data_IF_098809128026
#
_entry.id   IF_098809128026
#
_cell.length_a   1.000
_cell.length_b   1.000
_cell.length_c   1.000
_cell.angle_alpha   90.00
_cell.angle_beta   90.00
_cell.angle_gamma   90.00
#
_symmetry.space_group_name_H-M   'P 1'
#
loop_
_entity.id
_entity.type
_entity.pdbx_description
1 polymer ?
#
# COMPACT_ATOMS: atom_id res chain seq x y z
N UNK A 1 11.98 18.74 -17.31
CA UNK A 1 10.98 18.36 -15.97
C UNK A 1 10.40 16.92 -16.15
N UNK A 2 10.89 15.94 -15.71
CA UNK A 2 10.25 14.10 -15.82
C UNK A 2 9.07 14.33 -14.73
N UNK A 3 7.92 14.49 -15.78
CA UNK A 3 7.03 13.89 -14.94
C UNK A 3 6.77 12.38 -15.68
N UNK A 4 7.46 12.24 -13.88
CA UNK A 4 7.19 10.84 -13.34
C UNK A 4 5.87 10.39 -13.79
N UNK A 5 5.21 9.45 -14.69
CA UNK A 5 4.22 8.90 -14.79
C UNK A 5 3.79 8.47 -13.77
N UNK A 6 2.90 8.76 -12.75
CA UNK A 6 2.04 8.30 -11.72
C UNK A 6 1.67 6.93 -12.17
N UNK A 7 1.90 5.90 -12.01
CA UNK A 7 1.45 4.76 -12.34
C UNK A 7 0.13 4.44 -11.92
N UNK A 8 -0.57 4.80 -12.76
CA UNK A 8 -2.24 4.99 -12.11
C UNK A 8 -2.95 3.75 -12.86
N UNK A 9 -2.27 2.51 -13.10
CA UNK A 9 -3.25 1.16 -13.41
C UNK A 9 -4.06 1.34 -12.36
N UNK A 10 -5.05 1.05 -12.32
CA UNK A 10 -6.30 1.07 -11.77
C UNK A 10 -6.37 -0.36 -11.12
N UNK A 11 -6.56 -0.76 -9.82
CA UNK A 11 -5.97 -1.78 -9.19
C UNK A 11 -7.85 -2.41 -9.54
N UNK A 12 -7.95 -3.92 -9.48
CA UNK A 12 -9.38 -4.37 -10.13
C UNK A 12 -9.49 -5.69 -9.20
N UNK A 13 -10.35 -5.88 -8.28
CA UNK A 13 -10.58 -7.02 -7.46
C UNK A 13 -10.06 -8.15 -8.58
N UNK A 14 -9.42 -8.90 -7.16
CA UNK A 14 -8.40 -10.27 -7.68
C UNK A 14 -7.15 -9.41 -7.69
N UNK A 15 -6.70 -8.43 -7.70
CA UNK A 15 -5.28 -7.92 -8.00
C UNK A 15 -4.33 -8.47 -6.73
N UNK A 16 -3.14 -9.19 -6.29
CA UNK A 16 -2.40 -9.31 -5.19
C UNK A 16 -1.80 -7.94 -5.13
N UNK A 17 -1.85 -7.10 -4.02
CA UNK A 17 -1.18 -6.43 -3.81
C UNK A 17 -0.40 -6.25 -2.21
N UNK A 18 0.41 -4.95 -2.42
CA UNK A 18 1.66 -5.27 -1.49
C UNK A 18 1.44 -3.63 -0.65
N UNK A 19 1.51 -3.56 0.73
CA UNK A 19 1.30 -2.43 1.32
C UNK A 19 2.92 -1.10 0.93
N UNK A 20 2.41 -0.47 0.09
CA UNK A 20 3.41 0.39 0.09
C UNK A 20 4.04 2.02 1.56
N UNK A 21 5.40 1.80 1.22
CA UNK A 21 5.81 2.89 2.20
C UNK A 21 5.28 3.89 2.97
N UNK A 22 4.85 4.07 4.06
CA UNK A 22 4.26 5.35 4.65
C UNK A 22 5.38 6.15 5.42
N UNK A 23 5.10 7.63 5.24
CA UNK A 23 5.47 8.95 5.64
C UNK A 23 5.59 8.67 6.91
N UNK A 24 5.24 8.29 8.11
CA UNK A 24 5.39 7.82 9.27
C UNK A 24 6.24 6.70 9.21
N UNK A 25 7.28 5.49 8.35
CA UNK A 25 7.70 4.60 8.80
C UNK A 25 9.16 5.14 8.93
N UNK A 26 9.08 6.26 8.79
CA UNK A 26 10.38 7.59 8.87
C UNK A 26 11.10 7.75 10.34
N UNK A 27 9.80 7.52 11.14
CA UNK A 27 9.61 8.38 12.43
C UNK A 27 10.32 7.80 13.47
N UNK A 28 11.09 6.22 12.95
CA UNK A 28 11.86 5.87 14.46
C UNK A 28 13.64 6.46 13.90
N UNK A 29 14.44 6.77 14.80
CA UNK A 29 15.74 6.99 14.36
C UNK A 29 16.51 5.57 14.66
N UNK A 30 17.64 5.79 13.88
CA UNK A 30 18.52 3.81 14.14
C UNK A 30 18.73 4.09 15.53
N UNK A 31 18.91 4.93 16.56
CA UNK A 31 19.42 5.11 18.05
C UNK A 31 18.10 4.92 18.74
N UNK A 32 17.08 4.43 18.43
CA UNK A 32 15.67 4.29 19.23
C UNK A 32 15.89 2.81 19.52
N UNK A 33 15.17 2.53 20.77
CA UNK A 33 15.38 0.87 21.06
C UNK A 33 14.45 0.17 20.49
N UNK A 34 13.26 0.78 20.02
CA UNK A 34 12.20 -0.18 19.14
C UNK A 34 12.74 -0.04 17.79
N UNK A 35 13.91 0.34 17.58
CA UNK A 35 14.00 0.59 15.81
C UNK A 35 13.97 -0.62 15.16
N UNK A 36 14.84 -1.45 15.70
CA UNK A 36 14.26 -3.36 15.12
C UNK A 36 13.33 -3.74 14.75
N UNK A 37 12.60 -3.75 16.06
CA UNK A 37 10.91 -3.74 15.82
C UNK A 37 10.12 -3.39 15.26
N UNK A 38 10.40 -2.00 15.32
CA UNK A 38 9.51 -0.92 13.88
C UNK A 38 10.00 -1.37 12.77
N UNK A 39 11.19 -1.29 12.62
CA UNK A 39 12.17 -1.66 10.65
C UNK A 39 11.46 -2.99 10.72
N UNK A 40 11.28 -4.06 11.28
CA UNK A 40 10.83 -5.27 10.98
C UNK A 40 9.59 -5.23 10.33
N UNK A 41 8.42 -4.74 11.41
CA UNK A 41 7.66 -4.42 10.87
C UNK A 41 6.92 -3.61 9.42
N UNK A 42 8.28 -2.84 8.88
CA UNK A 42 8.08 -1.79 8.25
C UNK A 42 8.69 -2.69 6.61
N UNK A 43 9.57 -3.52 7.01
CA UNK A 43 10.37 -4.67 6.05
C UNK A 43 9.49 -5.52 5.12
N UNK A 44 8.31 -6.10 6.70
CA UNK A 44 7.88 -7.25 6.02
C UNK A 44 6.23 -6.63 5.83
N UNK A 45 6.56 -6.23 4.83
CA UNK A 45 5.21 -5.92 4.10
C UNK A 45 4.21 -6.92 3.43
N UNK A 46 2.97 -6.36 4.42
CA UNK A 46 1.76 -7.23 4.19
C UNK A 46 1.41 -7.03 2.94
N UNK A 47 1.69 -8.63 2.32
CA UNK A 47 0.66 -9.12 0.96
C UNK A 47 -0.56 -9.59 1.14
N UNK A 48 -1.56 -9.05 0.10
CA UNK A 48 -3.35 -9.39 0.29
C UNK A 48 -3.21 -9.49 -0.75
N UNK A 49 -4.66 -9.88 -1.40
CA UNK A 49 -5.82 -9.53 -2.29
C UNK A 49 -6.89 -8.53 -2.17
N UNK A 50 -6.96 -7.71 -3.65
CA UNK A 50 -8.17 -6.78 -3.40
C UNK A 50 -9.57 -7.68 -3.41
N UNK A 51 -10.69 -7.35 -2.24
CA UNK A 51 -11.56 -8.11 -2.55
C UNK A 51 -13.02 -6.83 -3.15
N UNK A 52 -12.37 -5.80 -2.75
CA UNK A 52 -13.82 -4.84 -3.33
C UNK A 52 -12.89 -3.45 -2.99
N UNK A 53 -13.67 -2.58 -4.05
CA UNK A 53 -13.28 -1.23 -4.46
C UNK A 53 -14.53 -0.62 -4.00
N UNK A 54 -13.75 0.36 -3.28
CA UNK A 54 -15.28 1.39 -2.50
C UNK A 54 -14.87 3.09 -2.87
N UNK A 55 -15.91 3.40 -3.29
CA UNK A 55 -15.09 4.79 -3.48
C UNK A 55 -16.25 5.69 -2.77
N UNK A 56 -15.33 6.57 -1.91
CA UNK A 56 -15.77 7.60 -0.67
C UNK A 56 -15.71 9.36 -1.36
N UNK A 57 -16.60 9.56 -1.52
CA UNK A 57 -16.63 11.48 -1.47
C UNK A 57 -16.15 12.11 -0.17
N UNK A 58 -14.47 12.91 -0.32
CA UNK A 58 -14.05 13.48 0.40
C UNK A 58 -15.04 14.86 1.42
N UNK A 59 -14.74 15.59 2.24
CA UNK A 59 -15.86 16.75 2.79
C UNK A 59 -15.88 17.82 1.50
N UNK A 60 -15.41 17.69 0.35
CA UNK A 60 -14.96 18.82 -0.53
C UNK A 60 -15.48 17.99 -1.76
N UNK A 61 -16.45 17.09 -1.82
CA UNK A 61 -16.95 16.25 -2.96
C UNK A 61 -16.55 15.33 -3.85
N UNK A 62 -14.98 15.35 -3.41
CA UNK A 62 -13.56 14.96 -4.50
C UNK A 62 -14.03 13.22 -4.37
N UNK A 63 -14.03 12.20 -5.40
CA UNK A 63 -13.95 11.08 -5.41
C UNK A 63 -12.28 10.42 -4.61
N UNK A 64 -12.82 9.62 -3.90
CA UNK A 64 -11.55 8.48 -3.21
C UNK A 64 -11.72 7.50 -3.37
N UNK A 65 -10.48 6.91 -3.84
CA UNK A 65 -10.45 5.36 -4.47
C UNK A 65 -10.34 4.83 -3.40
N UNK A 66 -10.67 3.61 -2.60
CA UNK A 66 -10.40 2.42 -1.45
C UNK A 66 -10.27 1.20 -1.99
N UNK A 67 -9.69 0.70 -1.73
CA UNK A 67 -9.56 -1.14 -1.82
C UNK A 67 -9.75 -1.47 -0.57
N UNK A 68 -11.23 -2.60 -0.17
CA UNK A 68 -10.83 -3.72 0.77
C UNK A 68 -10.01 -4.29 0.04
N UNK A 69 -8.81 -5.12 1.40
CA UNK A 69 -7.99 -5.97 1.10
C UNK A 69 -8.01 -6.82 2.26
N UNK A 70 -8.21 -8.18 1.61
CA UNK A 70 -7.79 -9.49 2.55
C UNK A 70 -6.21 -9.91 2.76
N UNK A 71 -5.71 -9.48 3.69
CA UNK A 71 -3.98 -9.61 4.03
C UNK A 71 -4.25 -11.24 4.10
N UNK A 72 -3.02 -11.72 3.76
CA UNK A 72 -2.67 -12.91 4.00
C UNK A 72 -2.57 -13.58 5.55
N UNK A 73 -1.95 -12.81 6.60
CA UNK A 73 -1.91 -12.87 8.11
C UNK A 73 -3.42 -12.28 8.63
N UNK A 74 -4.40 -11.83 7.99
CA UNK A 74 -5.76 -11.47 8.59
C UNK A 74 -6.92 -12.31 7.84
N UNK A 75 -7.93 -12.85 8.92
CA UNK A 75 -9.24 -13.36 8.20
C UNK A 75 -10.29 -12.44 7.82
N UNK A 76 -10.27 -11.19 7.86
CA UNK A 76 -11.08 -10.60 7.66
C UNK A 76 -10.44 -9.03 6.76
N UNK A 77 -10.96 -8.59 5.53
CA UNK A 77 -10.88 -7.63 4.54
C UNK A 77 -10.39 -6.02 5.27
N UNK A 78 -9.84 -5.24 5.05
CA UNK A 78 -9.57 -4.22 5.83
C UNK A 78 -9.29 -2.90 4.54
N UNK A 79 -10.22 -1.95 4.97
CA UNK A 79 -10.15 -0.76 3.70
C UNK A 79 -8.95 -0.25 3.79
N UNK A 80 -8.55 -0.03 2.94
CA UNK A 80 -7.30 0.82 2.47
C UNK A 80 -7.32 1.95 1.64
N UNK A 81 -6.55 2.70 1.38
CA UNK A 81 -6.49 4.12 0.40
C UNK A 81 -5.86 3.24 -0.69
N UNK A 82 -6.43 3.55 -2.33
CA UNK A 82 -5.46 2.45 -3.00
C UNK A 82 -3.94 2.99 -3.25
N UNK A 83 -3.84 4.73 -3.31
CA UNK A 83 -2.22 5.14 -3.20
C UNK A 83 -1.09 4.39 -2.11
N UNK A 84 -1.90 3.53 -1.32
CA UNK A 84 -1.18 2.59 -0.28
C UNK A 84 -0.59 1.29 -0.73
N UNK A 85 -1.20 0.75 -2.16
CA UNK A 85 -1.08 -0.71 -2.48
C UNK A 85 -0.41 -0.29 -3.51
N UNK A 86 0.47 -1.23 -3.69
CA UNK A 86 1.00 -1.21 -4.91
C UNK A 86 1.04 -2.32 -5.78
N UNK A 87 0.51 -3.22 -7.02
CA UNK A 87 0.26 -4.14 -7.63
C UNK A 87 1.52 -5.15 -7.40
N UNK A 88 1.84 -6.36 -6.84
CA UNK A 88 2.89 -7.45 -6.70
C UNK A 88 3.62 -7.29 -8.48
N UNK A 89 2.92 -7.48 -9.01
CA UNK A 89 3.10 -8.15 -10.43
C UNK A 89 4.23 -6.95 -11.02
N UNK A 90 3.81 -5.83 -10.73
CA UNK A 90 5.03 -4.38 -10.91
C UNK A 90 6.35 -4.80 -10.02
N UNK A 91 6.33 -4.85 -8.60
CA UNK A 91 6.91 -4.93 -8.04
C UNK A 91 8.54 -6.35 -8.33
N UNK A 92 8.04 -7.40 -9.11
CA UNK A 92 9.36 -7.79 -10.00
C UNK A 92 9.93 -6.94 -10.86
N UNK A 93 9.37 -6.21 -11.67
CA UNK A 93 10.35 -5.23 -12.52
C UNK A 93 10.93 -4.17 -11.69
N UNK A 94 10.89 -3.49 -10.75
CA UNK A 94 11.57 -2.10 -9.86
C UNK A 94 12.58 -2.93 -9.48
N UNK A 95 13.17 -4.12 -8.88
CA UNK A 95 14.90 -4.61 -8.54
C UNK A 95 15.52 -4.94 -9.38
N UNK A 96 15.07 -4.34 -10.51
CA UNK A 96 16.11 -4.86 -12.01
C UNK A 96 16.82 -3.60 -12.37
N UNK A 97 16.06 -2.27 -12.41
CA UNK A 97 17.01 -1.05 -12.29
C UNK A 97 17.32 0.08 -11.73
#
# INVERSE_FOLDING_TARGET
MSIHKRNTKRLVVGDTVIETKHFTDHCISKDHPDFQKVAKIVRNRRVGKVVELVEKKDARGHAINYAMVLWNEYNSPRLHHVMRLRLLDDASKEQTA
#
